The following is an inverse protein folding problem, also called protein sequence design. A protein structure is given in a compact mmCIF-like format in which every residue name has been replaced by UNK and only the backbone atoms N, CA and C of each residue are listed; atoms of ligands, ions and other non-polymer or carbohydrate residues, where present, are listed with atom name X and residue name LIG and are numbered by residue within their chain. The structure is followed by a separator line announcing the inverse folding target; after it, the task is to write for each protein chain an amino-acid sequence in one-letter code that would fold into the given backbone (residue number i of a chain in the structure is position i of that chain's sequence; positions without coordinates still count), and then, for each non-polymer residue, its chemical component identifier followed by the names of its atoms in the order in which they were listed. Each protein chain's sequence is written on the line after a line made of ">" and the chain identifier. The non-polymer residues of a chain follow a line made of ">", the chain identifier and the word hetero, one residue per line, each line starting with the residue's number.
data_IF_027484971252
#
_entry.id   IF_027484971252
#
_cell.length_a   1.000
_cell.length_b   1.000
_cell.length_c   1.000
_cell.angle_alpha   90.00
_cell.angle_beta   90.00
_cell.angle_gamma   90.00
#
_symmetry.space_group_name_H-M   'P 1'
#
loop_
_entity.id
_entity.type
_entity.pdbx_description
1 polymer ?
#
# COMPACT_ATOMS: atom_id res chain seq x y z
N UNK A 1 -26.36 -31.02 10.09
CA UNK A 1 -25.47 -30.06 10.03
C UNK A 1 -25.55 -29.00 9.30
N UNK A 2 -25.76 -27.98 9.71
CA UNK A 2 -26.14 -26.50 9.35
C UNK A 2 -24.85 -26.28 8.56
N UNK A 3 -24.16 -26.25 7.29
CA UNK A 3 -23.54 -25.78 7.07
C UNK A 3 -23.43 -23.79 7.20
N UNK A 4 -22.28 -23.37 8.13
CA UNK A 4 -22.32 -22.32 8.19
C UNK A 4 -21.83 -21.53 6.81
N UNK A 5 -22.07 -20.17 6.89
CA UNK A 5 -21.64 -19.41 5.36
C UNK A 5 -20.42 -19.48 5.33
N UNK A 6 -19.33 -19.16 6.28
CA UNK A 6 -17.67 -18.89 6.10
C UNK A 6 -17.41 -20.77 5.91
N UNK A 7 -17.63 -21.82 5.75
CA UNK A 7 -17.42 -23.17 5.19
C UNK A 7 -18.09 -23.26 3.47
N UNK A 8 -18.92 -22.21 3.38
CA UNK A 8 -18.92 -22.29 2.08
C UNK A 8 -18.23 -21.49 1.28
N UNK A 9 -17.61 -20.46 1.93
CA UNK A 9 -16.45 -19.57 0.84
C UNK A 9 -15.27 -19.83 0.61
N UNK A 10 -15.29 -19.32 -0.78
CA UNK A 10 -14.30 -20.50 -2.08
C UNK A 10 -13.08 -19.69 -1.20
N UNK A 11 -12.09 -21.31 -1.53
CA UNK A 11 -10.64 -20.93 -1.13
C UNK A 11 -9.79 -20.09 -1.74
N UNK A 12 -10.08 -20.07 -3.20
CA UNK A 12 -9.66 -19.05 -4.21
C UNK A 12 -10.00 -17.57 -3.99
N UNK A 13 -11.01 -17.24 -3.49
CA UNK A 13 -11.85 -16.07 -3.23
C UNK A 13 -11.00 -15.19 -1.65
N UNK A 14 -10.97 -16.21 -1.05
CA UNK A 14 -10.05 -15.91 0.21
C UNK A 14 -8.30 -15.40 0.38
N UNK A 15 -7.84 -16.53 -0.68
CA UNK A 15 -6.89 -15.95 -1.13
C UNK A 15 -6.12 -14.58 -1.90
N UNK A 16 -7.62 -14.40 -2.66
CA UNK A 16 -7.52 -13.06 -3.69
C UNK A 16 -7.50 -12.00 -2.67
N UNK A 17 -8.85 -12.21 -1.55
CA UNK A 17 -9.12 -11.15 -0.85
C UNK A 17 -7.98 -10.95 0.19
N UNK A 18 -7.06 -11.97 1.05
CA UNK A 18 -5.90 -11.10 1.14
C UNK A 18 -4.68 -11.03 0.55
N UNK A 19 -4.67 -11.29 -0.68
CA UNK A 19 -3.62 -10.44 -1.33
C UNK A 19 -3.88 -9.05 -1.63
N UNK A 20 -5.59 -8.86 -2.02
CA UNK A 20 -5.94 -7.59 -2.17
C UNK A 20 -5.48 -6.66 -0.91
N UNK A 21 -5.95 -7.13 0.40
CA UNK A 21 -5.59 -6.50 2.00
C UNK A 21 -4.10 -6.45 2.05
N UNK A 22 -3.21 -7.08 1.76
CA UNK A 22 -1.88 -7.12 1.34
C UNK A 22 -0.94 -5.62 0.57
N UNK A 23 -1.96 -5.82 -0.13
CA UNK A 23 -1.88 -4.47 -1.71
C UNK A 23 -2.29 -2.79 -0.78
N UNK A 24 -3.21 -3.48 0.48
CA UNK A 24 -3.47 -1.88 0.87
C UNK A 24 -4.86 -1.65 0.71
N UNK A 25 -6.11 -2.66 0.08
CA UNK A 25 -7.17 -2.70 -0.40
C UNK A 25 -7.87 -1.99 1.02
N UNK A 26 -9.29 -1.33 0.64
CA UNK A 26 -10.16 -1.53 2.08
C UNK A 26 -10.58 -2.81 2.28
N UNK A 27 -10.59 -3.71 3.25
CA UNK A 27 -11.70 -4.53 4.06
C UNK A 27 -12.37 -4.48 3.34
N UNK A 28 -13.79 -3.14 3.83
CA UNK A 28 -15.02 -3.35 3.70
C UNK A 28 -15.29 -3.15 1.94
N UNK A 29 -14.44 -2.99 1.14
CA UNK A 29 -14.44 -3.39 -0.34
C UNK A 29 -14.16 -4.73 -0.83
N UNK A 30 -13.54 -5.18 -0.32
CA UNK A 30 -13.45 -6.73 -0.60
C UNK A 30 -14.75 -7.51 0.20
N UNK A 31 -14.97 -7.39 1.50
CA UNK A 31 -16.25 -7.89 1.71
C UNK A 31 -17.35 -7.85 0.88
N UNK A 32 -17.62 -7.00 -0.10
CA UNK A 32 -18.92 -5.94 -0.78
C UNK A 32 -19.47 -7.59 -1.89
N UNK A 33 -17.68 -8.37 -1.92
CA UNK A 33 -18.59 -9.25 -3.30
C UNK A 33 -17.89 -10.71 -2.87
N UNK A 34 -17.95 -11.29 -1.99
CA UNK A 34 -17.73 -12.20 -1.79
C UNK A 34 -18.55 -13.86 -2.74
N UNK A 35 -17.50 -14.18 -3.38
CA UNK A 35 -17.68 -16.01 -3.73
C UNK A 35 -17.62 -16.88 -3.14
N UNK A 36 -18.90 -17.84 -3.22
CA UNK A 36 -18.58 -18.97 -2.58
C UNK A 36 -18.49 -20.47 -3.35
N UNK A 37 -18.46 -21.50 -2.96
CA UNK A 37 -17.98 -22.99 -3.17
C UNK A 37 -18.91 -23.29 -4.70
N UNK A 38 -20.24 -22.96 -4.66
CA UNK A 38 -20.99 -23.44 -5.49
C UNK A 38 -21.25 -22.00 -6.89
N UNK A 39 -20.14 -21.12 -6.76
CA UNK A 39 -20.03 -20.00 -7.97
C UNK A 39 -20.96 -18.87 -7.26
N UNK A 40 -22.12 -19.02 -6.17
CA UNK A 40 -22.86 -17.67 -5.66
C UNK A 40 -22.16 -16.59 -4.95
N UNK A 41 -22.55 -15.18 -5.51
CA UNK A 41 -21.96 -14.16 -4.65
C UNK A 41 -22.82 -13.69 -3.88
N UNK A 42 -21.89 -13.38 -2.61
CA UNK A 42 -23.34 -12.45 -1.86
C UNK A 42 -22.79 -11.13 -1.40
N UNK A 43 -24.11 -10.70 -1.38
CA UNK A 43 -23.42 -8.93 -1.17
C UNK A 43 -22.85 -8.75 -0.13
N UNK A 44 -22.73 -9.04 0.85
CA UNK A 44 -21.38 -8.89 2.10
C UNK A 44 -21.33 -10.07 3.06
N UNK A 45 -20.15 -10.32 4.06
CA UNK A 45 -20.17 -10.73 5.20
C UNK A 45 -19.34 -10.07 6.02
N UNK A 46 -19.87 -10.32 7.06
CA UNK A 46 -18.83 -9.87 8.63
C UNK A 46 -17.58 -10.00 8.46
N UNK A 47 -16.76 -9.03 9.12
CA UNK A 47 -15.31 -9.05 9.41
C UNK A 47 -15.27 -10.39 10.09
N UNK A 48 -15.85 -10.32 11.26
CA UNK A 48 -16.02 -11.79 12.22
C UNK A 48 -15.90 -12.94 10.94
N UNK A 49 -17.13 -13.37 10.46
CA UNK A 49 -17.26 -14.39 8.89
C UNK A 49 -15.90 -14.74 8.06
N UNK A 50 -15.81 -13.62 7.79
CA UNK A 50 -14.34 -13.80 6.84
C UNK A 50 -13.15 -14.31 8.07
N UNK A 51 -12.60 -13.71 9.37
CA UNK A 51 -11.55 -14.72 9.97
C UNK A 51 -12.07 -15.99 10.09
N UNK A 52 -13.09 -16.49 10.53
CA UNK A 52 -13.64 -17.71 10.66
C UNK A 52 -13.62 -18.82 9.36
N UNK A 53 -13.48 -18.17 8.17
CA UNK A 53 -13.57 -19.08 7.20
C UNK A 53 -11.68 -19.08 7.19
N UNK A 54 -11.34 -18.13 7.21
CA UNK A 54 -10.00 -18.27 7.07
C UNK A 54 -9.35 -19.24 7.78
N UNK A 55 -9.46 -19.21 9.35
CA UNK A 55 -9.14 -20.15 10.62
C UNK A 55 -9.56 -21.71 10.14
N UNK A 56 -11.40 -21.53 9.58
CA UNK A 56 -11.64 -23.20 9.44
C UNK A 56 -10.73 -23.53 7.70
N UNK A 57 -10.17 -23.14 6.54
CA UNK A 57 -9.12 -23.00 5.64
C UNK A 57 -8.09 -23.19 6.40
N UNK A 58 -7.47 -23.80 7.31
CA UNK A 58 -5.98 -23.39 7.91
C UNK A 58 -4.82 -22.54 6.93
N UNK A 59 -5.46 -21.31 7.05
CA UNK A 59 -4.87 -20.13 6.26
C UNK A 59 -4.21 -19.42 7.88
N UNK A 60 -3.32 -19.47 7.34
CA UNK A 60 -2.51 -18.63 8.99
C UNK A 60 -3.08 -16.84 8.86
N UNK A 61 -3.13 -16.48 9.91
CA UNK A 61 -4.07 -14.96 10.14
C UNK A 61 -2.20 -14.03 10.63
N UNK A 62 -1.21 -14.62 10.19
CA UNK A 62 0.05 -13.93 10.16
C UNK A 62 0.04 -12.88 9.29
N UNK A 63 -0.29 -12.77 8.15
CA UNK A 63 -0.49 -11.86 6.75
C UNK A 63 -1.24 -10.57 6.83
N UNK A 64 -2.48 -10.43 8.06
CA UNK A 64 -3.57 -9.59 7.99
C UNK A 64 -2.50 -8.33 8.98
N UNK A 65 -1.33 -7.92 8.13
CA UNK A 65 -0.59 -6.18 8.54
C UNK A 65 -1.49 -5.30 7.82
N UNK A 66 -2.72 -4.46 8.39
CA UNK A 66 -3.08 -3.51 7.36
C UNK A 66 -1.82 -2.77 6.85
N UNK A 67 -2.19 -2.35 5.34
CA UNK A 67 -0.98 -2.19 5.14
C UNK A 67 -0.68 -1.33 5.64
N UNK A 68 0.57 -0.77 6.00
CA UNK A 68 0.90 0.57 6.77
C UNK A 68 0.32 1.33 5.47
N UNK A 69 -0.41 2.68 5.86
CA UNK A 69 -0.78 3.73 4.89
C UNK A 69 0.52 4.10 3.97
N UNK A 70 0.48 4.50 2.60
CA UNK A 70 1.55 4.63 2.22
C UNK A 70 2.26 5.91 3.45
N UNK A 71 2.68 6.56 3.86
CA UNK A 71 3.17 7.48 4.60
C UNK A 71 3.43 8.78 3.77
N UNK A 72 2.46 9.22 3.15
CA UNK A 72 2.20 10.69 1.91
C UNK A 72 3.47 11.30 2.92
N UNK A 73 4.93 11.59 2.37
CA UNK A 73 6.23 12.02 2.98
C UNK A 73 5.35 13.32 3.49
N UNK A 74 5.72 13.79 4.93
CA UNK A 74 5.26 15.14 6.02
C UNK A 74 5.55 16.31 4.82
N UNK A 75 4.77 16.84 4.51
CA UNK A 75 4.94 18.27 3.49
C UNK A 75 6.61 19.47 4.13
N UNK A 76 6.76 18.92 5.44
CA UNK A 76 8.27 19.63 5.49
C UNK A 76 9.20 18.71 5.30
N UNK A 77 9.10 17.85 4.46
CA UNK A 77 10.35 17.03 3.68
C UNK A 77 10.48 18.11 2.36
N UNK A 78 9.08 18.32 1.64
CA UNK A 78 9.13 18.64 0.43
C UNK A 78 9.88 19.99 0.52
N UNK A 79 9.57 20.34 1.93
CA UNK A 79 10.24 22.15 1.79
C UNK A 79 11.37 21.77 2.03
N UNK A 80 11.92 21.30 2.84
CA UNK A 80 13.13 20.91 3.09
C UNK A 80 13.87 20.33 1.87
N UNK A 81 13.93 19.45 0.82
CA UNK A 81 14.18 19.13 -0.25
C UNK A 81 14.29 20.08 -1.05
N UNK A 82 12.88 20.95 -1.74
CA UNK A 82 13.34 22.16 -2.07
C UNK A 82 14.33 23.18 -1.53
N UNK A 83 14.63 23.33 -0.45
CA UNK A 83 15.73 24.13 0.17
C UNK A 83 17.22 23.47 -0.45
N UNK A 84 17.23 22.29 -0.08
CA UNK A 84 18.32 21.47 -0.15
C UNK A 84 18.95 21.94 -1.76
N UNK A 85 17.74 21.40 -2.35
CA UNK A 85 18.13 21.44 -4.49
C UNK A 85 18.49 23.24 -4.38
N UNK A 86 17.71 23.69 -4.23
CA UNK A 86 17.98 25.13 -3.98
C UNK A 86 19.96 25.85 -3.66
N UNK A 87 19.81 25.00 -2.61
CA UNK A 87 21.29 25.35 -1.92
C UNK A 87 22.61 24.65 -2.87
N UNK A 88 22.18 23.40 -3.38
CA UNK A 88 23.02 22.67 -4.14
C UNK A 88 22.86 23.21 -5.41
N UNK A 89 22.04 24.12 -6.21
CA UNK A 89 22.14 24.94 -7.72
C UNK A 89 22.79 25.96 -7.25
N UNK A 90 23.08 26.76 -6.38
CA UNK A 90 23.65 28.12 -5.56
C UNK A 90 25.47 27.73 -5.77
N UNK A 91 25.59 26.44 -5.10
CA UNK A 91 27.45 26.10 -4.99
C UNK A 91 27.95 25.28 -6.12
N UNK A 92 26.72 25.22 -7.49
CA UNK A 92 27.32 24.84 -9.06
C UNK A 92 27.82 26.36 -9.70
N UNK A 93 27.10 27.97 -9.17
CA UNK A 93 27.14 28.54 -9.91
C UNK A 93 28.44 29.23 -9.14
N UNK A 94 28.90 29.19 -8.41
CA UNK A 94 30.07 30.05 -7.64
C UNK A 94 31.03 29.20 -7.45
N UNK A 95 31.74 27.99 -8.52
CA UNK A 95 32.93 27.31 -8.34
C UNK A 95 33.03 27.32 -10.19
N UNK A 96 32.14 27.79 -10.94
CA UNK A 96 32.35 28.53 -12.49
C UNK A 96 32.84 29.58 -12.68
N UNK A 97 32.66 31.02 -11.76
CA UNK A 97 32.89 32.45 -12.05
C UNK A 97 34.43 32.69 -11.30
N UNK A 98 35.53 31.72 -10.96
CA UNK A 98 36.63 32.29 -10.55
C UNK A 98 37.73 31.72 -11.73
N UNK A 99 37.63 31.47 -12.74
CA UNK A 99 37.95 30.82 -13.58
C UNK A 99 38.38 31.57 -15.16
N UNK A 100 37.40 33.38 -15.10
CA UNK A 100 37.62 33.32 -16.19
C UNK A 100 37.94 35.33 -15.80
N UNK A 101 39.16 35.38 -15.13
CA UNK A 101 39.90 36.62 -15.30
C UNK A 101 40.13 36.43 -16.52
N UNK A 102 40.18 37.73 -17.24
CA UNK A 102 41.19 37.77 -18.51
C UNK A 102 41.94 38.37 -17.93
N UNK A 103 43.15 37.59 -18.57
CA UNK A 103 44.46 38.50 -17.87
C UNK A 103 44.79 39.60 -18.78
N UNK A 104 45.20 40.63 -18.24
CA UNK A 104 45.11 42.03 -19.07
C UNK A 104 46.75 42.11 -19.29
N UNK A 105 47.42 41.65 -20.22
CA UNK A 105 48.77 42.20 -20.97
C UNK A 105 48.41 43.22 -21.26
N UNK A 106 49.29 44.52 -20.94
CA UNK A 106 49.71 45.71 -21.55
C UNK A 106 50.97 45.88 -21.20
#
# INVERSE_FOLDING_TARGET
>A
MSRKIYDLIDINWIQSAIEQINQGQKLKTILSNVQLTDGRIIPSISKKTFHLAIKSNGIPDTKFKPGRKPIEPPEELLDTVNKLHQKVKKSEYQEHTEELLPIRIC
#
